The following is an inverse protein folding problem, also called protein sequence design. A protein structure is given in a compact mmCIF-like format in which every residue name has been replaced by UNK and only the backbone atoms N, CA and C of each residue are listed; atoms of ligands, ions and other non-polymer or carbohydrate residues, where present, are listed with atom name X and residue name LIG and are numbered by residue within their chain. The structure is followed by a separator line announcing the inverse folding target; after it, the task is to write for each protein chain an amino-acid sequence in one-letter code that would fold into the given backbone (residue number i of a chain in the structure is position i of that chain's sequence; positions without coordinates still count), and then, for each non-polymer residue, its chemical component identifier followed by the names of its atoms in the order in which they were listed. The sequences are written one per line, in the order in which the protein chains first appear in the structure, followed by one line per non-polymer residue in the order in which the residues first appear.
data_IF_138700231987
#
_entry.id   IF_138700231987
#
_cell.length_a   1.000
_cell.length_b   1.000
_cell.length_c   1.000
_cell.angle_alpha   90.00
_cell.angle_beta   90.00
_cell.angle_gamma   90.00
#
_symmetry.space_group_name_H-M   'P 1'
#
loop_
_entity.id
_entity.type
_entity.pdbx_description
1 polymer ?
#
# COMPACT_ATOMS: atom_id res chain seq x y z
N UNK A 1 12.81 57.39 17.30
CA UNK A 1 13.73 56.66 15.80
C UNK A 1 14.20 55.75 16.73
N UNK A 2 14.05 54.38 16.33
CA UNK A 2 14.79 53.05 15.86
C UNK A 2 13.93 51.79 16.54
N UNK A 3 12.76 51.40 15.51
CA UNK A 3 13.12 50.16 15.69
C UNK A 3 13.83 48.80 15.36
N UNK A 4 13.85 47.70 15.78
CA UNK A 4 14.72 46.73 16.03
C UNK A 4 13.75 46.33 15.04
N UNK A 5 13.88 45.38 13.68
CA UNK A 5 13.14 44.30 12.66
C UNK A 5 13.27 42.81 13.35
N UNK A 6 12.18 42.35 13.45
CA UNK A 6 11.99 41.05 13.05
C UNK A 6 12.93 39.92 12.93
N UNK A 7 12.96 38.77 14.33
CA UNK A 7 13.06 37.60 13.50
C UNK A 7 11.97 36.84 14.78
N UNK A 8 11.03 36.98 14.24
CA UNK A 8 10.35 35.74 14.19
C UNK A 8 10.47 34.25 14.00
N UNK A 9 11.04 33.22 14.42
CA UNK A 9 11.45 32.25 14.48
C UNK A 9 10.38 31.53 14.05
N UNK A 10 9.96 31.48 12.05
CA UNK A 10 9.45 30.68 11.70
C UNK A 10 9.55 29.08 11.59
N UNK A 11 9.36 28.60 13.00
CA UNK A 11 9.12 27.36 13.06
C UNK A 11 8.01 26.87 12.08
N UNK A 12 8.37 26.37 11.23
CA UNK A 12 7.23 25.52 9.85
C UNK A 12 7.23 24.20 10.67
N UNK A 13 6.45 24.07 11.75
CA UNK A 13 5.54 23.12 12.11
C UNK A 13 4.93 22.84 11.00
N UNK A 14 5.04 22.16 10.18
CA UNK A 14 3.87 22.10 8.74
C UNK A 14 2.61 21.43 9.16
N UNK A 15 1.38 22.50 8.98
CA UNK A 15 0.10 22.52 9.68
C UNK A 15 -0.25 20.97 9.47
N UNK A 16 -0.30 19.80 10.18
CA UNK A 16 -1.16 18.66 10.14
C UNK A 16 -2.61 18.73 9.45
N UNK A 17 -2.77 18.58 8.14
CA UNK A 17 -3.93 19.03 7.92
C UNK A 17 -5.16 17.83 8.25
N UNK A 18 -6.23 18.46 8.09
CA UNK A 18 -7.56 17.66 8.55
C UNK A 18 -7.50 16.03 7.78
N UNK A 19 -6.62 15.85 6.79
CA UNK A 19 -6.89 15.25 5.54
C UNK A 19 -5.78 13.98 6.10
N UNK A 20 -4.46 14.61 6.64
CA UNK A 20 -3.74 13.95 6.68
C UNK A 20 -3.90 13.46 8.72
N UNK A 21 -4.50 14.16 9.42
CA UNK A 21 -5.34 13.25 10.43
C UNK A 21 -6.33 12.01 10.43
N UNK A 22 -7.32 12.51 9.05
CA UNK A 22 -7.89 11.91 8.96
C UNK A 22 -7.21 10.17 8.14
N UNK A 23 -6.24 10.36 7.26
CA UNK A 23 -5.44 9.44 6.74
C UNK A 23 -4.90 8.53 7.99
N UNK A 24 -4.09 9.15 8.84
CA UNK A 24 -3.34 8.22 10.29
C UNK A 24 -4.67 8.01 10.87
N UNK A 25 -5.81 7.74 11.25
CA UNK A 25 -6.67 7.53 11.69
C UNK A 25 -7.18 6.00 10.80
N UNK A 26 -7.33 6.62 9.57
CA UNK A 26 -7.77 5.19 8.49
C UNK A 26 -6.97 4.22 8.76
N UNK A 27 -5.65 4.79 8.29
CA UNK A 27 -4.46 3.77 8.33
C UNK A 27 -4.18 2.36 9.20
N UNK A 28 -4.42 3.37 10.44
CA UNK A 28 -4.40 2.83 11.96
C UNK A 28 -5.47 1.70 12.27
N UNK A 29 -6.36 1.75 11.54
CA UNK A 29 -7.58 0.53 11.88
C UNK A 29 -6.99 -0.98 11.88
N UNK A 30 -7.52 -1.54 12.35
CA UNK A 30 -7.17 -2.95 12.53
C UNK A 30 -7.69 -3.64 10.65
N UNK A 31 -8.67 -3.51 10.17
CA UNK A 31 -8.89 -3.79 9.25
C UNK A 31 -7.93 -3.34 7.64
N UNK A 32 -7.51 -2.26 8.04
CA UNK A 32 -6.94 -1.50 7.14
C UNK A 32 -5.39 -1.92 7.30
N UNK A 33 -5.09 -2.36 8.54
CA UNK A 33 -3.59 -2.93 8.50
C UNK A 33 -3.13 -4.35 8.17
N UNK A 34 -4.16 -5.10 8.54
CA UNK A 34 -4.50 -6.64 8.46
C UNK A 34 -4.07 -6.65 6.47
N UNK A 35 -5.42 -5.91 5.90
CA UNK A 35 -5.08 -6.00 4.85
C UNK A 35 -4.09 -5.79 3.82
N UNK A 36 -3.72 -4.47 4.44
CA UNK A 36 -1.80 -4.32 4.08
C UNK A 36 -0.78 -5.32 4.31
N UNK A 37 -0.49 -5.65 5.44
CA UNK A 37 -0.20 -7.08 5.71
C UNK A 37 -0.29 -7.99 5.00
N UNK A 38 -1.50 -8.61 4.73
CA UNK A 38 -1.53 -9.64 4.08
C UNK A 38 -1.10 -9.32 2.52
N UNK A 39 -1.42 -8.60 1.74
CA UNK A 39 -0.82 -8.23 0.65
C UNK A 39 0.68 -7.55 0.32
N UNK A 40 1.27 -7.29 1.36
CA UNK A 40 2.77 -7.55 1.37
C UNK A 40 3.49 -8.96 1.53
N UNK A 41 2.91 -9.68 2.58
CA UNK A 41 2.74 -11.27 2.58
C UNK A 41 3.05 -12.14 1.23
N UNK A 42 1.63 -11.90 0.65
CA UNK A 42 0.94 -12.83 -0.44
C UNK A 42 2.30 -12.13 -1.56
N UNK A 43 2.46 -10.71 -1.57
CA UNK A 43 3.11 -10.35 -2.70
C UNK A 43 4.84 -10.77 -2.63
N UNK A 44 5.63 -10.69 -1.16
CA UNK A 44 6.81 -11.31 -1.02
C UNK A 44 7.00 -12.76 -1.38
N UNK A 45 6.08 -13.71 -1.34
CA UNK A 45 5.71 -15.44 -1.05
C UNK A 45 5.95 -15.46 -2.57
N UNK A 46 4.84 -14.60 -3.64
CA UNK A 46 4.94 -15.53 -4.50
C UNK A 46 6.42 -14.70 -5.01
N UNK A 47 6.93 -13.42 -5.31
CA UNK A 47 8.04 -12.80 -5.24
C UNK A 47 9.12 -14.05 -5.11
N UNK A 48 9.27 -14.79 -4.10
CA UNK A 48 10.17 -15.38 -3.72
C UNK A 48 9.82 -16.87 -4.52
N UNK A 49 8.90 -17.54 -4.58
CA UNK A 49 8.57 -18.75 -5.17
C UNK A 49 8.70 -18.35 -6.60
N UNK A 50 8.33 -17.89 -7.06
CA UNK A 50 9.07 -17.13 -8.50
C UNK A 50 10.34 -16.96 -9.16
N UNK A 51 11.15 -16.50 -8.38
CA UNK A 51 12.76 -16.93 -8.03
C UNK A 51 13.12 -18.32 -7.87
N UNK A 52 12.57 -18.61 -7.06
CA UNK A 52 12.87 -20.41 -6.69
C UNK A 52 12.42 -21.23 -8.81
N UNK A 53 11.03 -21.18 -9.38
CA UNK A 53 10.69 -21.34 -10.36
C UNK A 53 11.73 -21.47 -11.52
N UNK A 54 12.89 -20.05 -11.61
CA UNK A 54 13.24 -19.12 -12.68
C UNK A 54 14.65 -20.03 -12.20
N UNK A 55 15.30 -20.54 -10.94
CA UNK A 55 16.37 -21.67 -10.82
C UNK A 55 16.48 -22.80 -11.00
N UNK A 56 15.17 -22.95 -11.60
CA UNK A 56 14.74 -24.58 -11.81
C UNK A 56 13.82 -25.31 -10.90
N UNK A 57 13.37 -24.59 -10.15
CA UNK A 57 12.33 -25.87 -9.27
C UNK A 57 11.25 -26.18 -9.68
N UNK A 58 10.79 -27.21 -9.19
CA UNK A 58 9.95 -28.45 -9.70
C UNK A 58 8.38 -28.06 -9.57
N UNK A 59 7.89 -29.34 -9.84
CA UNK A 59 6.40 -28.58 -10.18
C UNK A 59 5.14 -28.25 -8.69
N UNK A 60 5.95 -28.75 -7.43
CA UNK A 60 5.14 -28.29 -6.01
C UNK A 60 5.66 -26.54 -6.19
N UNK A 61 5.96 -26.07 -6.56
CA UNK A 61 6.50 -24.83 -6.54
C UNK A 61 5.43 -24.07 -7.22
N UNK A 62 5.11 -24.64 -8.27
CA UNK A 62 4.18 -23.88 -9.22
C UNK A 62 2.94 -24.15 -8.96
N UNK A 63 2.37 -24.84 -7.96
CA UNK A 63 0.81 -25.06 -7.15
C UNK A 63 0.91 -23.98 -5.92
N UNK A 64 2.16 -24.04 -5.48
CA UNK A 64 2.57 -22.76 -4.31
C UNK A 64 1.87 -21.18 -4.98
N UNK A 65 2.65 -21.28 -5.73
CA UNK A 65 3.06 -20.07 -6.98
C UNK A 65 1.75 -19.24 -7.06
N UNK A 66 0.84 -20.29 -7.53
CA UNK A 66 -0.62 -19.87 -7.73
C UNK A 66 -1.89 -20.11 -6.57
N UNK A 67 -1.86 -20.68 -5.77
CA UNK A 67 -2.06 -20.45 -4.28
C UNK A 67 -1.63 -18.60 -3.65
N UNK A 68 -0.33 -18.47 -4.33
CA UNK A 68 0.22 -17.05 -3.46
C UNK A 68 -0.70 -16.16 -4.93
N UNK A 69 -0.69 -16.39 -5.98
CA UNK A 69 -1.12 -15.36 -6.89
C UNK A 69 -3.02 -14.85 -6.75
N UNK A 70 -3.30 -16.13 -5.84
CA UNK A 70 -4.94 -16.25 -5.61
C UNK A 70 -4.75 -15.49 -4.48
N UNK A 71 -3.99 -15.74 -2.93
CA UNK A 71 -4.14 -14.91 -1.72
C UNK A 71 -3.81 -13.26 -2.59
N UNK A 72 -2.52 -13.16 -3.44
CA UNK A 72 -2.37 -11.74 -3.50
C UNK A 72 -3.37 -10.75 -4.32
N UNK A 73 -4.08 -11.68 -4.91
CA UNK A 73 -5.75 -10.99 -5.98
C UNK A 73 -6.68 -11.02 -4.86
N UNK A 74 -7.05 -11.98 -3.93
CA UNK A 74 -7.68 -11.42 -2.64
C UNK A 74 -7.29 -10.42 -1.92
N UNK A 75 -6.60 -10.29 -1.26
CA UNK A 75 -5.57 -8.95 -1.17
C UNK A 75 -5.89 -7.43 -1.39
N UNK A 76 -5.62 -7.83 -2.93
CA UNK A 76 -5.25 -6.33 -3.44
C UNK A 76 -7.45 -6.28 -3.74
N UNK A 77 -7.98 -6.78 -3.81
CA UNK A 77 -9.77 -6.87 -3.69
C UNK A 77 -10.29 -6.16 -2.62
N UNK A 78 -9.70 -6.84 -1.31
CA UNK A 78 -9.59 -5.97 -0.30
C UNK A 78 -9.23 -5.28 0.11
N UNK A 79 -8.20 -4.43 -0.47
CA UNK A 79 -7.34 -2.94 -0.24
C UNK A 79 -8.68 -2.40 -1.30
N UNK A 80 -8.75 -2.54 -2.40
CA UNK A 80 -9.87 -1.77 -2.97
C UNK A 80 -10.92 -1.21 -3.05
N UNK A 81 -11.76 -2.34 -1.94
CA UNK A 81 -12.65 -2.32 -1.11
C UNK A 81 -12.58 -1.45 -0.45
N UNK A 82 -11.79 -1.56 0.64
CA UNK A 82 -11.68 0.15 1.78
C UNK A 82 -11.10 1.05 1.37
N UNK A 83 -10.19 1.23 0.10
CA UNK A 83 -10.01 2.65 -0.36
C UNK A 83 -11.65 2.85 -1.23
N UNK A 84 -12.55 2.25 -1.63
CA UNK A 84 -13.30 2.81 -1.69
C UNK A 84 -14.71 3.18 -1.16
N UNK A 85 -14.44 2.91 0.59
CA UNK A 85 -15.18 2.98 1.64
C UNK A 85 -14.54 4.10 2.40
N UNK A 86 -12.76 4.48 1.75
CA UNK A 86 -12.14 5.23 2.70
C UNK A 86 -11.38 6.10 1.39
N UNK A 87 -11.50 6.76 0.64
CA UNK A 87 -10.84 7.63 -0.26
C UNK A 87 -9.61 8.04 -0.28
N UNK A 88 -9.16 8.59 0.94
CA UNK A 88 -8.10 8.80 2.11
C UNK A 88 -7.26 7.95 1.40
N UNK A 89 -7.21 6.66 2.12
CA UNK A 89 -6.11 5.55 1.59
C UNK A 89 -5.29 5.45 0.08
N UNK A 90 -5.95 5.57 -0.85
CA UNK A 90 -5.95 6.47 -2.49
C UNK A 90 -3.90 7.12 -2.35
N UNK A 91 -3.55 7.82 -1.12
CA UNK A 91 -2.14 8.11 -1.01
C UNK A 91 -1.69 7.15 -0.32
N UNK A 92 -1.79 6.10 0.02
CA UNK A 92 -1.15 5.20 1.05
C UNK A 92 -0.31 4.46 0.04
N UNK A 93 1.16 4.18 -0.31
CA UNK A 93 2.21 4.05 -1.26
C UNK A 93 1.61 2.79 -1.71
N UNK A 94 1.30 1.65 -0.93
CA UNK A 94 1.24 0.04 -2.02
C UNK A 94 -0.65 0.00 -2.30
N UNK A 95 -1.71 0.94 -1.59
CA UNK A 95 -2.92 1.00 -2.98
C UNK A 95 -2.45 1.72 -3.57
N UNK A 96 -1.53 2.77 -3.95
CA UNK A 96 -1.48 3.47 -5.04
C UNK A 96 -0.40 2.56 -6.49
N UNK A 97 -0.06 1.77 -5.71
CA UNK A 97 0.94 1.08 -6.50
C UNK A 97 -0.07 -0.54 -7.24
N UNK A 98 -1.01 -0.76 -6.24
CA UNK A 98 -2.04 -1.46 -6.65
C UNK A 98 -3.04 -1.18 -7.90
N UNK A 99 -3.12 0.32 -8.08
CA UNK A 99 -3.89 0.60 -9.32
C UNK A 99 -3.02 0.70 -10.57
N UNK A 100 -1.96 0.59 -10.18
CA UNK A 100 -1.06 1.08 -11.63
C UNK A 100 -0.81 -0.76 -12.13
N UNK A 101 -0.53 -1.63 -11.38
CA UNK A 101 -0.47 -2.98 -11.73
C UNK A 101 -1.87 -3.94 -12.33
N UNK A 102 -3.30 -2.70 -12.94
CA UNK A 102 -3.84 -3.21 -13.15
C UNK A 102 -3.33 -3.50 -14.75
N UNK A 103 -4.03 -4.81 -15.27
CA UNK A 103 -3.27 -5.43 -17.12
C UNK A 103 -3.75 -4.57 -17.56
N UNK A 104 -3.18 -4.06 -18.69
CA UNK A 104 -4.01 -3.84 -20.40
C UNK A 104 -4.78 -4.78 -20.49
N UNK A 105 -6.28 -4.36 -20.11
CA UNK A 105 -7.28 -5.33 -21.02
C UNK A 105 -6.85 -4.98 -22.73
N UNK A 106 -6.17 -5.95 -22.92
CA UNK A 106 -5.48 -6.19 -24.50
C UNK A 106 -7.28 -6.71 -25.16
N UNK A 107 -8.10 -5.59 -25.90
CA UNK A 107 -8.89 -5.98 -26.87
C UNK A 107 -9.13 -6.91 -27.43
#
# INVERSE_FOLDING_TARGET
MNQQPEQTNAATTGAVTKEDKLYQRVVATEEVQQALYQYECARARRDSIDRKLEGGSGATDKNKLAYWEMELTSATTELKKLQAQHPVLAKHPLIAAVHEEAPPISS
#
